data_IF_753869781070
#
_entry.id   IF_753869781070
#
_cell.length_a   1.000
_cell.length_b   1.000
_cell.length_c   1.000
_cell.angle_alpha   90.00
_cell.angle_beta   90.00
_cell.angle_gamma   90.00
#
_symmetry.space_group_name_H-M   'P 1'
#
loop_
_entity.id
_entity.type
_entity.pdbx_description
1 polymer ?
#
# COMPACT_ATOMS: atom_id res chain seq x y z
N UNK A 1 10.31 4.04 -8.51
CA UNK A 1 11.45 3.22 -8.39
C UNK A 1 11.80 2.15 -7.85
N UNK A 2 11.11 2.46 -5.99
CA UNK A 2 11.26 1.51 -5.22
C UNK A 2 10.73 0.49 -5.34
N UNK A 3 9.07 0.43 -5.93
CA UNK A 3 8.40 -0.38 -6.33
C UNK A 3 8.46 -1.41 -7.67
N UNK A 4 9.10 -0.76 -8.34
CA UNK A 4 9.73 -2.01 -9.06
C UNK A 4 11.26 -2.31 -8.93
N UNK A 5 12.20 -2.29 -8.17
CA UNK A 5 12.56 -2.99 -7.55
C UNK A 5 12.64 -4.29 -6.79
N UNK A 6 11.14 -4.07 -5.63
CA UNK A 6 10.27 -5.28 -4.79
C UNK A 6 10.19 -6.43 -6.10
N UNK A 7 9.10 -5.72 -7.23
CA UNK A 7 8.73 -6.63 -8.07
C UNK A 7 9.66 -7.54 -8.84
N UNK A 8 10.87 -7.13 -8.95
CA UNK A 8 12.16 -8.10 -9.64
C UNK A 8 12.91 -8.72 -8.91
N UNK A 9 12.94 -8.31 -7.81
CA UNK A 9 13.59 -8.98 -6.34
C UNK A 9 13.40 -10.10 -5.81
N UNK A 10 14.24 -11.30 -5.58
CA UNK A 10 14.22 -12.67 -5.05
C UNK A 10 13.79 -12.08 -3.52
N UNK A 11 12.70 -12.90 -2.80
CA UNK A 11 12.67 -13.13 -1.34
C UNK A 11 13.58 -12.69 -0.12
N UNK A 12 14.70 -13.13 -0.66
CA UNK A 12 15.88 -13.69 0.26
C UNK A 12 16.12 -11.44 0.31
N UNK A 13 16.46 -11.32 -0.72
CA UNK A 13 17.34 -9.50 -0.99
C UNK A 13 16.17 -8.74 -0.56
N UNK A 14 14.64 -9.24 -0.68
CA UNK A 14 13.49 -7.75 -0.33
C UNK A 14 13.68 -8.05 1.60
N UNK A 15 13.72 -8.93 2.03
CA UNK A 15 14.03 -9.48 3.75
C UNK A 15 15.38 -8.24 3.69
N UNK A 16 16.02 -8.87 3.16
CA UNK A 16 17.93 -8.06 3.61
C UNK A 16 17.60 -6.62 3.53
N UNK A 17 16.87 -5.97 2.47
CA UNK A 17 16.99 -4.52 2.13
C UNK A 17 15.46 -4.08 2.64
N UNK A 18 15.19 -4.40 2.73
CA UNK A 18 13.61 -3.59 3.59
C UNK A 18 12.91 -4.02 5.09
N UNK A 19 13.17 -5.13 5.16
CA UNK A 19 12.66 -5.71 6.56
C UNK A 19 13.75 -5.24 7.60
N UNK A 20 15.26 -5.53 7.39
CA UNK A 20 15.95 -5.53 8.28
C UNK A 20 16.24 -3.93 8.61
N UNK A 21 16.47 -3.30 7.36
CA UNK A 21 16.27 -1.69 7.84
C UNK A 21 15.18 -0.74 8.34
N UNK A 22 14.04 -1.13 8.64
CA UNK A 22 13.22 -0.43 9.22
C UNK A 22 12.39 0.51 8.68
N UNK A 23 12.46 -0.02 7.21
CA UNK A 23 12.37 1.11 6.37
C UNK A 23 11.20 1.74 5.95
N UNK A 24 9.86 0.38 6.60
CA UNK A 24 8.72 0.41 6.76
C UNK A 24 7.99 1.68 7.98
N UNK A 25 8.61 1.67 8.93
CA UNK A 25 8.60 2.64 9.80
C UNK A 25 8.63 3.91 9.41
N UNK A 26 10.24 4.00 8.71
CA UNK A 26 10.22 5.02 8.41
C UNK A 26 9.49 5.96 7.75
N UNK A 27 9.07 4.96 6.44
CA UNK A 27 7.93 5.82 5.40
C UNK A 27 6.78 6.08 6.38
N UNK A 28 6.29 5.66 6.91
CA UNK A 28 5.20 5.86 8.00
C UNK A 28 5.46 7.38 8.84
N UNK A 29 6.45 7.43 9.16
CA UNK A 29 7.07 8.56 10.17
C UNK A 29 7.27 9.85 9.23
N UNK A 30 7.46 9.63 8.02
CA UNK A 30 7.95 10.47 7.23
C UNK A 30 6.86 10.74 6.52
N UNK A 31 6.42 10.16 6.29
CA UNK A 31 4.56 10.88 5.80
C UNK A 31 3.97 11.75 6.82
N UNK A 32 3.83 11.10 7.79
CA UNK A 32 3.13 11.62 9.06
C UNK A 32 3.63 13.02 9.54
N UNK A 33 4.60 13.19 9.38
CA UNK A 33 5.94 14.75 9.57
C UNK A 33 5.00 15.61 8.34
N UNK A 34 5.12 14.90 6.78
CA UNK A 34 5.23 15.69 5.69
C UNK A 34 3.52 16.05 5.30
N UNK A 35 2.80 15.49 5.81
CA UNK A 35 1.27 15.76 5.25
C UNK A 35 -0.07 15.28 6.52
N UNK A 36 -0.50 16.48 6.99
CA UNK A 36 -2.19 16.11 8.10
C UNK A 36 -3.03 14.43 7.70
N UNK A 37 -3.16 14.72 5.89
CA UNK A 37 -3.65 13.35 6.34
C UNK A 37 -3.53 12.94 4.95
N UNK A 38 -3.60 11.34 4.62
CA UNK A 38 -3.21 10.65 3.91
C UNK A 38 -4.33 10.82 2.26
N UNK A 39 -3.26 10.80 0.72
CA UNK A 39 -4.34 11.61 0.03
C UNK A 39 -4.37 10.29 -0.72
N UNK A 40 -5.29 9.89 -2.33
CA UNK A 40 -5.36 9.28 -2.96
C UNK A 40 -4.42 8.78 -3.82
N UNK A 41 -3.74 9.28 -4.10
CA UNK A 41 -2.57 8.98 -5.34
C UNK A 41 -1.68 8.58 -4.32
N UNK A 42 -0.81 8.74 -2.93
CA UNK A 42 0.12 8.35 -2.13
C UNK A 42 -1.11 6.67 -1.64
N UNK A 43 -1.78 6.51 -1.73
CA UNK A 43 -2.48 5.55 -0.67
C UNK A 43 -2.29 3.98 -2.19
N UNK A 44 -2.75 4.76 -3.41
CA UNK A 44 -2.39 4.21 -4.98
C UNK A 44 -0.92 3.68 -4.81
N UNK A 45 0.05 4.30 -4.43
CA UNK A 45 1.47 3.78 -4.63
C UNK A 45 1.99 2.79 -3.52
N UNK A 46 1.47 3.00 -2.32
CA UNK A 46 1.43 2.47 -1.17
C UNK A 46 0.69 0.69 -1.45
N UNK A 47 -0.46 1.20 -1.95
CA UNK A 47 -1.27 -0.11 -2.59
C UNK A 47 -0.41 -1.34 -3.57
N UNK A 48 0.19 -0.19 -4.47
CA UNK A 48 0.72 -0.59 -5.30
C UNK A 48 1.93 -1.64 -4.82
N UNK A 49 2.69 -0.68 -3.80
CA UNK A 49 3.68 -1.53 -3.26
C UNK A 49 3.07 -2.64 -2.16
N UNK A 50 2.37 -2.96 -1.49
CA UNK A 50 1.57 -3.59 -1.08
C UNK A 50 1.36 -5.37 -1.47
N UNK A 51 1.24 -4.94 -3.07
CA UNK A 51 0.43 -6.00 -4.19
C UNK A 51 1.75 -6.51 -4.92
N UNK A 52 2.69 -5.86 -5.31
CA UNK A 52 3.25 -5.23 -6.17
C UNK A 52 3.21 -5.32 -8.31
N UNK A 53 2.12 -4.97 -7.91
CA UNK A 53 1.38 -4.52 -9.28
C UNK A 53 1.79 -3.46 -9.16
N UNK A 54 2.69 -2.96 -10.33
CA UNK A 54 3.15 -1.47 -10.50
C UNK A 54 2.61 -0.98 -11.57
N UNK A 55 1.68 -0.04 -11.50
CA UNK A 55 1.77 0.78 -13.01
C UNK A 55 2.13 1.84 -12.86
N UNK A 56 2.89 2.30 -14.61
CA UNK A 56 3.82 3.38 -14.66
C UNK A 56 3.48 4.57 -14.75
N UNK A 57 4.16 6.11 -14.51
CA UNK A 57 3.67 6.78 -13.34
C UNK A 57 2.99 7.82 -13.94
N UNK A 58 2.02 7.40 -15.31
CA UNK A 58 1.00 8.56 -15.72
C UNK A 58 -0.46 8.36 -15.41
N UNK A 59 -0.72 7.10 -14.87
CA UNK A 59 -2.25 6.21 -13.99
C UNK A 59 -2.90 6.56 -13.18
N UNK A 60 -1.89 7.44 -12.50
CA UNK A 60 -2.49 7.96 -10.49
C UNK A 60 -4.09 8.80 -11.12
N UNK A 61 -4.71 8.52 -12.06
CA UNK A 61 -5.95 9.23 -12.20
C UNK A 61 -6.93 8.16 -12.11
N UNK A 62 -6.76 6.60 -12.90
CA UNK A 62 -7.60 5.81 -12.57
C UNK A 62 -6.95 4.21 -12.11
N UNK A 63 -7.53 4.05 -10.69
CA UNK A 63 -6.81 2.70 -10.29
C UNK A 63 -7.73 1.83 -10.91
N UNK A 64 -7.53 0.68 -11.63
CA UNK A 64 -8.32 -0.41 -12.07
C UNK A 64 -8.32 -1.10 -10.64
N UNK A 65 -9.57 -1.46 -10.43
CA UNK A 65 -10.15 -2.30 -9.18
C UNK A 65 -9.12 -3.45 -8.66
N UNK A 66 -8.76 -3.83 -7.32
CA UNK A 66 -7.86 -5.08 -7.10
C UNK A 66 -8.75 -6.20 -7.52
N UNK A 67 -7.43 -6.90 -8.41
CA UNK A 67 -8.09 -8.11 -8.71
C UNK A 67 -7.73 -9.12 -7.52
N UNK A 68 -9.01 -10.24 -7.59
CA UNK A 68 -9.61 -11.24 -6.30
C UNK A 68 -8.44 -12.31 -6.21
N UNK A 69 -7.60 -12.26 -7.66
CA UNK A 69 -6.49 -13.49 -7.66
C UNK A 69 -4.60 -12.54 -7.02
N UNK A 70 -4.82 -11.58 -6.71
CA UNK A 70 -3.85 -10.65 -6.12
C UNK A 70 -3.66 -11.25 -4.99
N UNK A 71 -2.34 -11.06 -4.58
CA UNK A 71 -1.88 -11.13 -3.12
C UNK A 71 -0.87 -10.19 -2.60
N UNK A 72 -0.69 -10.19 -0.99
CA UNK A 72 -0.02 -9.20 -0.31
C UNK A 72 1.23 -10.06 0.02
N UNK A 73 2.01 -9.32 -1.40
CA UNK A 73 3.60 -9.55 -1.44
C UNK A 73 4.30 -8.66 -0.27
N UNK A 74 3.92 -7.62 -0.24
CA UNK A 74 4.71 -7.00 1.67
C UNK A 74 3.79 -6.70 2.63
N UNK A 75 3.05 -7.59 3.29
CA UNK A 75 2.03 -7.36 4.00
C UNK A 75 2.26 -6.72 5.55
N UNK A 76 3.62 -6.27 5.45
CA UNK A 76 4.18 -5.20 6.57
C UNK A 76 3.66 -3.73 5.88
N UNK A 77 3.15 -3.60 4.52
CA UNK A 77 2.64 -2.43 3.98
C UNK A 77 0.82 -2.46 4.27
N UNK A 78 0.46 -3.32 4.54
CA UNK A 78 -1.38 -3.17 5.79
C UNK A 78 -0.81 -2.52 6.80
N UNK A 79 0.03 -3.01 7.30
CA UNK A 79 -0.49 -2.27 8.73
C UNK A 79 0.21 -0.36 8.66
N UNK A 80 1.14 -0.45 7.90
CA UNK A 80 1.32 0.63 7.53
C UNK A 80 0.83 2.03 7.35
N UNK A 81 -0.17 1.62 6.11
CA UNK A 81 -1.56 2.17 5.53
C UNK A 81 -2.63 2.14 6.41
N UNK A 82 -3.12 1.08 7.08
CA UNK A 82 -3.99 1.39 8.32
C UNK A 82 -3.26 2.68 9.52
N UNK A 83 -2.33 2.27 9.64
CA UNK A 83 -1.42 3.47 10.65
C UNK A 83 -1.92 4.81 10.13
N UNK A 84 -1.42 4.93 9.07
CA UNK A 84 -1.55 6.19 8.47
C UNK A 84 -2.99 6.66 8.32
N UNK A 85 -4.25 5.50 7.53
CA UNK A 85 -5.15 6.00 7.69
C UNK A 85 -5.99 6.38 9.27
N UNK A 86 -5.14 5.65 10.48
CA UNK A 86 -5.76 6.24 11.87
C UNK A 86 -5.50 7.54 12.26
N UNK A 87 -4.28 7.65 12.03
CA UNK A 87 -3.20 9.28 12.59
C UNK A 87 -3.43 10.03 11.81
N UNK A 88 -4.52 10.07 10.00
CA UNK A 88 -4.68 11.20 9.54
C UNK A 88 -5.87 12.13 10.06
N UNK A 89 -5.70 13.37 10.02
CA UNK A 89 -6.77 14.43 10.23
C UNK A 89 -8.06 13.94 9.10
N UNK A 90 -8.97 13.97 9.94
CA UNK A 90 -10.34 13.82 9.06
C UNK A 90 -10.49 14.91 7.93
N UNK A 91 -11.12 14.40 6.68
CA UNK A 91 -10.95 15.46 5.33
C UNK A 91 -11.93 14.50 4.58
N UNK A 92 -12.29 15.30 3.44
CA UNK A 92 -12.94 14.79 2.09
C UNK A 92 -12.04 13.79 1.84
N UNK A 93 -10.44 14.26 1.57
CA UNK A 93 -9.80 13.33 0.67
C UNK A 93 -9.63 12.35 1.58
N UNK A 94 -9.26 12.03 3.21
CA UNK A 94 -8.94 10.72 3.62
C UNK A 94 -10.45 9.90 3.59
N UNK A 95 -12.03 10.51 4.05
CA UNK A 95 -12.55 9.37 3.47
C UNK A 95 -12.64 9.15 2.13
N UNK A 96 -12.45 9.50 0.97
CA UNK A 96 -11.65 8.79 -0.20
C UNK A 96 -11.05 7.82 -0.03
N UNK A 97 -9.76 8.14 0.72
CA UNK A 97 -8.74 6.83 1.09
C UNK A 97 -9.61 5.44 1.52
N UNK A 98 -10.13 5.80 2.34
CA UNK A 98 -10.95 5.28 3.84
C UNK A 98 -11.66 4.13 3.03
N UNK A 99 -12.76 4.70 1.56
CA UNK A 99 -13.62 3.70 0.63
C UNK A 99 -13.07 3.18 0.04
N UNK A 100 -11.21 3.49 -0.54
CA UNK A 100 -10.85 2.82 -1.80
C UNK A 100 -10.50 1.63 -1.13
N UNK A 101 -9.51 1.69 0.36
CA UNK A 101 -8.88 0.66 1.20
C UNK A 101 -10.23 -0.26 1.47
N UNK A 102 -11.50 0.34 1.63
CA UNK A 102 -12.24 -1.22 2.24
C UNK A 102 -12.41 -2.00 0.79
N UNK A 103 -12.93 -1.15 -0.44
CA UNK A 103 -13.44 -1.74 -1.53
C UNK A 103 -11.58 -2.81 -1.96
N UNK A 104 -10.76 -2.22 -1.95
CA UNK A 104 -9.74 -3.23 -1.94
C UNK A 104 -9.52 -4.51 -1.24
N UNK A 105 -9.37 -4.12 0.41
CA UNK A 105 -9.46 -5.09 1.03
C UNK A 105 -10.47 -5.89 0.93
N UNK A 106 -11.78 -5.89 0.54
CA UNK A 106 -12.53 -6.59 0.25
C UNK A 106 -12.98 -7.54 -1.07
N UNK A 107 -12.78 -7.00 -1.83
CA UNK A 107 -12.09 -7.34 -3.20
C UNK A 107 -11.21 -8.72 -3.37
N UNK A 108 -10.35 -8.50 -2.19
CA UNK A 108 -8.49 -9.08 -2.36
C UNK A 108 -9.08 -10.50 -0.84
N UNK A 109 -9.79 -9.58 0.03
CA UNK A 109 -9.79 -11.16 0.94
C UNK A 109 -11.07 -11.66 0.55
N UNK A 110 -12.22 -11.45 0.09
CA UNK A 110 -13.27 -12.21 -0.07
C UNK A 110 -13.52 -13.30 -1.27
N UNK A 111 -12.25 -12.97 -2.46
CA UNK A 111 -12.10 -14.40 -2.72
C UNK A 111 -10.57 -14.92 -2.81
N UNK A 112 -9.92 -14.30 -2.25
CA UNK A 112 -8.10 -14.66 -2.12
C UNK A 112 -8.20 -15.62 -0.59
N UNK A 113 -8.01 -16.60 -0.81
CA UNK A 113 -8.16 -17.96 0.46
C UNK A 113 -6.96 -17.62 1.18
N UNK A 114 -5.77 -17.23 0.75
CA UNK A 114 -4.21 -17.01 1.06
C UNK A 114 -4.38 -15.39 1.48
N UNK A 115 -4.76 -14.50 1.67
CA UNK A 115 -5.05 -13.33 1.74
C UNK A 115 -5.40 -12.83 3.44
N UNK A 116 -6.41 -14.20 3.72
CA UNK A 116 -7.58 -14.29 4.64
C UNK A 116 -6.80 -14.48 6.24
N UNK A 117 -5.53 -15.66 6.20
CA UNK A 117 -4.69 -16.15 6.60
C UNK A 117 -3.38 -15.43 7.20
#
# INVERSE_FOLDING_TARGET
MFGFYLQRSTLKRKTESVTARHLYTLITERLLIHADYLTLPTYIVLFEILTEQMTPEFAYTKKEAASPEWRFENPMMLKVIANLITQSAESNELMRVKKAFLLDMINMCRDGKDNRR
#
